data_IF_844558081622
#
_entry.id   IF_844558081622
#
_cell.length_a   1.000
_cell.length_b   1.000
_cell.length_c   1.000
_cell.angle_alpha   90.00
_cell.angle_beta   90.00
_cell.angle_gamma   90.00
#
_symmetry.space_group_name_H-M   'P 1'
#
loop_
_entity.id
_entity.type
_entity.pdbx_description
1 polymer ?
#
# COMPACT_ATOMS: atom_id res chain seq x y z
N UNK A 1 15.90 -4.42 -2.11
CA UNK A 1 16.13 -4.25 -3.21
C UNK A 1 16.86 -5.71 -3.79
N UNK A 2 16.24 -6.25 -4.37
CA UNK A 2 16.71 -7.74 -5.07
C UNK A 2 17.57 -7.69 -6.16
N UNK A 3 18.54 -9.07 -6.64
CA UNK A 3 19.57 -8.58 -7.99
C UNK A 3 18.42 -8.50 -9.14
N UNK A 4 17.54 -9.44 -9.05
CA UNK A 4 16.43 -8.86 -10.22
C UNK A 4 15.91 -7.75 -10.30
N UNK A 5 15.78 -6.83 -9.48
CA UNK A 5 15.31 -5.85 -9.47
C UNK A 5 16.28 -5.08 -9.82
N UNK A 6 17.55 -5.17 -9.37
CA UNK A 6 18.77 -4.25 -9.63
C UNK A 6 19.16 -4.64 -11.37
N UNK A 7 19.45 -5.63 -11.54
CA UNK A 7 19.36 -5.68 -13.23
C UNK A 7 18.03 -4.71 -14.33
N UNK A 8 17.18 -4.89 -13.70
CA UNK A 8 16.00 -4.40 -14.38
C UNK A 8 16.45 -2.66 -14.40
N UNK A 9 17.05 -1.92 -13.53
CA UNK A 9 17.04 -0.69 -13.12
C UNK A 9 18.07 -0.04 -14.06
N UNK A 10 19.20 -1.08 -14.10
CA UNK A 10 20.57 -1.01 -14.72
C UNK A 10 20.31 -0.74 -16.54
N UNK A 11 19.15 -2.16 -16.28
CA UNK A 11 19.07 -2.06 -17.72
C UNK A 11 17.95 -0.78 -18.39
N UNK A 12 17.13 -0.41 -17.68
CA UNK A 12 16.68 1.06 -17.61
C UNK A 12 17.75 1.98 -18.18
N UNK A 13 18.54 2.25 -17.48
CA UNK A 13 19.20 2.90 -17.02
C UNK A 13 20.10 3.05 -18.95
N UNK A 14 20.59 2.08 -19.06
CA UNK A 14 21.01 1.43 -20.50
C UNK A 14 20.28 2.07 -21.29
N UNK A 15 19.03 1.56 -21.77
CA UNK A 15 18.20 2.21 -22.55
C UNK A 15 18.19 3.64 -22.62
N UNK A 16 17.70 4.21 -21.40
CA UNK A 16 17.84 5.84 -21.40
C UNK A 16 19.49 6.64 -21.80
N UNK A 17 20.45 5.89 -21.78
CA UNK A 17 21.18 6.55 -22.24
C UNK A 17 21.70 6.11 -23.82
N UNK A 18 21.58 5.07 -24.05
CA UNK A 18 21.07 4.75 -25.30
C UNK A 18 20.57 5.40 -26.61
N UNK A 19 19.54 6.08 -25.91
CA UNK A 19 18.20 6.65 -26.11
C UNK A 19 18.85 8.04 -26.62
N UNK A 20 19.97 8.34 -25.16
CA UNK A 20 20.23 9.59 -25.35
C UNK A 20 21.22 10.27 -26.83
N UNK A 21 22.14 8.88 -26.60
CA UNK A 21 22.96 8.82 -27.77
C UNK A 21 22.66 8.46 -29.42
N UNK A 22 21.02 8.33 -29.16
CA UNK A 22 20.71 8.12 -30.55
C UNK A 22 19.67 9.60 -31.16
N UNK A 23 19.42 9.84 -29.99
CA UNK A 23 19.03 11.55 -30.25
C UNK A 23 19.75 12.36 -30.83
N UNK A 24 20.89 12.41 -29.55
CA UNK A 24 22.01 13.86 -30.45
C UNK A 24 22.66 12.75 -31.57
N UNK A 25 22.74 11.62 -32.14
CA UNK A 25 23.49 11.47 -33.61
C UNK A 25 21.49 11.45 -34.40
N UNK A 26 20.90 11.33 -34.40
CA UNK A 26 19.58 12.00 -35.27
C UNK A 26 19.70 13.31 -35.32
N UNK A 27 19.58 14.02 -34.29
CA UNK A 27 19.31 15.83 -34.58
C UNK A 27 21.32 16.05 -35.61
N UNK A 28 22.00 15.76 -35.33
CA UNK A 28 23.29 16.16 -36.32
C UNK A 28 22.82 15.47 -37.64
N UNK A 29 22.10 13.76 -38.04
CA UNK A 29 22.12 13.60 -39.33
C UNK A 29 20.72 14.59 -39.83
N UNK A 30 19.74 14.79 -39.20
CA UNK A 30 18.59 15.87 -40.04
C UNK A 30 19.21 17.34 -40.12
N UNK A 31 20.39 17.73 -39.29
CA UNK A 31 20.82 18.82 -39.73
C UNK A 31 21.81 18.64 -40.82
N UNK A 32 22.28 18.02 -41.19
CA UNK A 32 23.30 17.60 -42.08
C UNK A 32 24.86 18.14 -41.79
N UNK A 33 25.00 18.14 -40.49
CA UNK A 33 26.40 18.45 -39.97
C UNK A 33 27.04 17.08 -39.07
N UNK A 34 28.38 17.33 -38.72
CA UNK A 34 29.00 16.34 -37.87
C UNK A 34 28.71 17.42 -36.36
N UNK A 35 28.89 16.72 -35.24
CA UNK A 35 28.90 16.65 -34.11
C UNK A 35 29.98 17.99 -33.97
N UNK A 36 29.44 18.70 -32.85
CA UNK A 36 29.87 19.90 -32.36
C UNK A 36 31.03 19.74 -30.89
N UNK A 37 32.58 19.97 -30.83
CA UNK A 37 33.39 19.76 -30.00
C UNK A 37 32.49 19.41 -28.17
N UNK A 38 31.16 19.49 -27.94
CA UNK A 38 30.38 20.03 -27.19
C UNK A 38 29.50 18.51 -27.12
N UNK A 39 29.48 18.22 -28.15
CA UNK A 39 28.26 16.83 -28.62
C UNK A 39 29.08 15.81 -29.07
N UNK A 40 30.46 15.71 -29.34
CA UNK A 40 31.32 14.78 -29.40
C UNK A 40 31.93 14.57 -27.79
N UNK A 41 32.22 15.63 -26.90
CA UNK A 41 32.47 15.00 -25.28
C UNK A 41 31.30 14.34 -24.77
N UNK A 42 29.96 15.10 -25.07
CA UNK A 42 28.85 14.41 -24.35
C UNK A 42 28.63 12.69 -24.91
N UNK A 43 28.92 12.73 -25.94
CA UNK A 43 28.89 11.14 -26.87
C UNK A 43 29.97 10.43 -26.20
N UNK A 44 31.22 11.08 -26.13
CA UNK A 44 31.88 10.01 -25.92
C UNK A 44 32.28 9.43 -24.07
N UNK A 45 31.24 10.67 -23.35
CA UNK A 45 31.18 10.55 -21.86
C UNK A 45 29.89 9.74 -21.75
N UNK A 46 29.43 9.84 -22.38
CA UNK A 46 27.89 9.26 -22.17
C UNK A 46 28.01 8.07 -22.64
N UNK A 47 28.64 7.11 -23.99
CA UNK A 47 29.40 6.21 -24.29
C UNK A 47 30.17 5.34 -23.18
N UNK A 48 30.92 6.17 -22.44
CA UNK A 48 32.10 5.67 -21.80
C UNK A 48 30.94 5.13 -20.43
N UNK A 49 29.98 5.89 -20.02
CA UNK A 49 29.08 5.21 -18.69
C UNK A 49 28.16 3.67 -19.09
N UNK A 50 27.90 3.73 -20.58
CA UNK A 50 27.02 2.79 -21.13
C UNK A 50 28.17 1.08 -21.18
N UNK A 51 29.28 1.61 -21.26
CA UNK A 51 30.42 0.75 -21.31
C UNK A 51 30.55 0.39 -19.68
N UNK A 52 30.29 1.23 -19.28
CA UNK A 52 30.68 1.03 -17.00
C UNK A 52 29.02 0.31 -16.82
N UNK A 53 27.99 0.37 -16.95
CA UNK A 53 26.59 -0.18 -17.14
C UNK A 53 26.84 -1.18 -17.29
N UNK A 54 27.12 -1.27 -18.63
CA UNK A 54 27.53 -2.86 -19.23
C UNK A 54 27.99 -4.09 -18.39
N UNK A 55 29.37 -3.29 -18.13
CA UNK A 55 30.14 -4.12 -17.24
C UNK A 55 29.43 -4.69 -15.86
N UNK A 56 28.92 -3.08 -15.22
CA UNK A 56 27.99 -3.65 -13.96
C UNK A 56 26.68 -4.67 -14.02
N UNK A 57 26.01 -4.59 -15.19
CA UNK A 57 25.35 -5.95 -15.67
C UNK A 57 25.64 -7.13 -16.31
N UNK A 58 26.89 -7.06 -16.19
CA UNK A 58 27.71 -8.69 -17.15
C UNK A 58 27.63 -9.38 -15.58
N UNK A 59 28.40 -8.54 -14.60
CA UNK A 59 28.92 -9.12 -12.84
C UNK A 59 27.55 -9.41 -12.10
N UNK A 60 26.17 -8.60 -12.74
CA UNK A 60 25.12 -8.77 -11.58
C UNK A 60 24.52 -10.22 -12.20
N UNK A 61 24.57 -9.90 -13.54
CA UNK A 61 24.44 -11.37 -14.22
C UNK A 61 24.83 -13.12 -13.93
N UNK A 62 26.25 -12.47 -13.67
CA UNK A 62 26.85 -13.54 -13.42
C UNK A 62 26.73 -14.06 -11.78
N UNK A 63 26.61 -13.24 -10.78
CA UNK A 63 26.10 -13.15 -9.66
C UNK A 63 24.53 -13.75 -9.55
N UNK A 64 23.76 -13.70 -10.45
CA UNK A 64 22.56 -14.11 -10.11
C UNK A 64 22.39 -15.69 -10.58
N UNK A 65 23.23 -15.60 -11.73
CA UNK A 65 23.80 -17.13 -12.43
C UNK A 65 24.14 -17.85 -11.03
N UNK A 66 25.36 -17.54 -10.40
CA UNK A 66 25.85 -18.66 -9.19
C UNK A 66 25.18 -18.50 -8.24
N UNK A 67 23.69 -17.57 -7.74
CA UNK A 67 22.67 -17.59 -7.07
C UNK A 67 22.18 -18.63 -7.24
N UNK A 68 21.32 -18.60 -8.90
CA UNK A 68 20.59 -19.65 -9.50
C UNK A 68 21.08 -21.23 -9.17
N UNK A 69 22.39 -21.27 -9.43
CA UNK A 69 22.96 -22.83 -9.24
C UNK A 69 22.93 -23.34 -7.90
N UNK A 70 23.15 -22.33 -7.02
CA UNK A 70 23.01 -22.76 -5.41
C UNK A 70 21.92 -22.96 -4.90
N UNK A 71 20.77 -22.15 -5.92
CA UNK A 71 19.23 -22.43 -5.51
C UNK A 71 18.47 -23.48 -5.57
N UNK A 72 18.33 -24.33 -4.44
CA UNK A 72 17.99 -25.65 -4.25
C UNK A 72 16.13 -25.33 -5.17
N UNK A 73 15.88 -26.60 -6.06
CA UNK A 73 14.78 -26.42 -6.54
C UNK A 73 13.83 -26.67 -5.87
N UNK A 74 12.43 -25.53 -5.93
CA UNK A 74 11.50 -25.17 -5.09
C UNK A 74 10.67 -26.71 -5.65
N UNK A 75 10.84 -27.49 -5.07
CA UNK A 75 10.08 -28.83 -5.52
C UNK A 75 8.18 -28.29 -4.89
N UNK A 76 7.44 -27.92 -5.63
CA UNK A 76 6.02 -27.93 -6.11
C UNK A 76 5.46 -28.89 -4.79
N UNK A 77 5.05 -28.69 -3.67
CA UNK A 77 4.31 -29.64 -3.16
C UNK A 77 2.91 -30.13 -3.81
N UNK A 78 3.04 -30.87 -4.93
CA UNK A 78 1.76 -31.83 -5.03
C UNK A 78 1.44 -32.86 -3.88
N UNK A 79 0.90 -32.84 -2.80
CA UNK A 79 0.65 -33.99 -1.77
C UNK A 79 1.49 -33.99 -0.73
N UNK A 80 1.09 -33.33 -0.04
CA UNK A 80 0.64 -33.65 1.55
C UNK A 80 2.21 -34.19 2.51
N UNK A 81 3.41 -34.27 1.77
CA UNK A 81 4.81 -34.44 2.40
C UNK A 81 5.72 -33.31 2.45
N UNK A 82 5.78 -33.08 3.88
CA UNK A 82 6.74 -31.91 4.07
C UNK A 82 7.65 -32.66 4.51
N UNK A 83 9.31 -32.50 3.64
CA UNK A 83 10.15 -32.29 4.19
C UNK A 83 11.06 -31.66 5.39
N UNK A 84 11.34 -32.07 6.59
CA UNK A 84 11.25 -31.01 7.47
C UNK A 84 12.64 -30.30 7.27
N UNK A 85 12.53 -29.07 6.48
CA UNK A 85 14.23 -28.16 6.52
C UNK A 85 14.27 -27.85 7.65
N UNK A 86 15.15 -27.97 8.70
CA UNK A 86 15.55 -28.14 9.86
C UNK A 86 15.83 -26.22 10.64
N UNK A 87 15.42 -25.54 9.73
CA UNK A 87 15.00 -24.25 9.69
C UNK A 87 14.71 -23.39 8.71
N UNK A 88 13.42 -23.60 8.69
CA UNK A 88 12.49 -23.04 7.46
C UNK A 88 11.86 -21.94 8.34
N UNK A 89 11.70 -20.63 8.15
CA UNK A 89 10.85 -19.83 9.21
C UNK A 89 9.10 -20.47 8.64
N UNK A 90 8.76 -21.04 10.33
CA UNK A 90 7.13 -21.44 10.08
C UNK A 90 6.47 -20.41 9.37
N UNK A 91 6.12 -20.50 8.14
CA UNK A 91 5.09 -19.74 6.95
C UNK A 91 4.12 -20.56 7.71
N UNK A 92 3.70 -19.62 8.91
CA UNK A 92 2.61 -19.17 9.92
C UNK A 92 1.35 -18.46 8.90
N UNK A 93 0.33 -19.16 8.41
CA UNK A 93 -0.46 -18.18 7.65
C UNK A 93 -1.28 -17.98 9.05
N UNK A 94 -1.44 -16.15 9.15
CA UNK A 94 -2.03 -15.51 10.21
C UNK A 94 -3.53 -15.85 10.00
N UNK A 95 -4.26 -16.08 10.82
CA UNK A 95 -5.64 -16.17 10.33
C UNK A 95 -5.94 -14.63 10.45
N UNK A 96 -6.85 -14.53 8.81
CA UNK A 96 -7.31 -13.02 8.71
C UNK A 96 -8.40 -12.92 9.71
N UNK A 97 -8.09 -11.92 11.25
CA UNK A 97 -8.95 -11.64 11.48
C UNK A 97 -10.06 -10.57 11.02
N UNK A 98 -11.35 -10.39 11.59
CA UNK A 98 -12.78 -9.27 10.62
C UNK A 98 -11.29 -7.81 11.46
N UNK A 99 -11.73 -6.84 10.73
CA UNK A 99 -11.05 -5.14 11.23
C UNK A 99 -11.27 -5.20 12.38
N UNK A 100 -10.67 -4.51 13.47
CA UNK A 100 -10.84 -4.47 14.61
C UNK A 100 -10.61 -5.23 16.08
N UNK A 101 -11.04 -6.81 15.29
CA UNK A 101 -10.82 -7.90 16.47
C UNK A 101 -9.34 -7.77 17.09
N UNK A 102 -7.89 -7.60 15.99
CA UNK A 102 -6.59 -7.50 16.75
C UNK A 102 -7.13 -6.16 17.70
N UNK A 103 -6.68 -5.45 17.65
CA UNK A 103 -6.91 -3.82 18.00
C UNK A 103 -8.10 -4.05 20.04
N UNK A 104 -9.28 -5.28 19.47
CA UNK A 104 -9.80 -5.34 21.07
C UNK A 104 -9.11 -6.70 21.72
N UNK A 105 -8.32 -7.33 21.21
CA UNK A 105 -7.39 -8.55 21.50
C UNK A 105 -6.60 -7.94 22.25
N UNK A 106 -5.71 -6.75 21.70
CA UNK A 106 -4.53 -6.28 22.27
C UNK A 106 -4.96 -5.19 23.66
N UNK A 107 -6.09 -4.45 23.62
CA UNK A 107 -6.43 -3.78 24.74
C UNK A 107 -7.33 -4.60 25.91
N UNK A 108 -7.94 -5.80 25.78
CA UNK A 108 -7.97 -6.86 25.91
C UNK A 108 -6.51 -7.45 27.31
N UNK A 109 -6.18 -7.44 26.30
CA UNK A 109 -4.48 -7.85 27.21
C UNK A 109 -4.26 -7.07 28.25
N UNK A 110 -4.16 -5.85 27.56
CA UNK A 110 -3.40 -4.24 28.45
C UNK A 110 -4.23 -4.58 29.60
N UNK A 111 -5.75 -4.39 29.45
CA UNK A 111 -6.59 -4.70 30.71
C UNK A 111 -6.44 -5.33 31.63
N UNK A 112 -6.59 -6.75 31.16
CA UNK A 112 -6.03 -7.99 32.43
C UNK A 112 -4.86 -7.98 32.80
N UNK A 113 -3.83 -6.72 32.22
CA UNK A 113 -2.75 -7.04 32.79
C UNK A 113 -2.23 -5.68 33.35
N UNK A 114 -3.55 -4.73 33.82
CA UNK A 114 -3.60 -3.50 34.39
C UNK A 114 -2.46 -2.35 33.47
N UNK A 115 -2.04 -2.35 32.58
CA UNK A 115 -1.28 -1.54 32.20
C UNK A 115 0.31 -1.91 32.37
N UNK A 116 0.53 -3.09 32.65
CA UNK A 116 1.93 -3.92 32.47
C UNK A 116 2.23 -4.98 31.62
N UNK A 117 2.75 -4.48 30.68
CA UNK A 117 3.11 -5.19 29.22
C UNK A 117 3.82 -6.55 29.71
N UNK A 118 4.88 -6.75 30.25
CA UNK A 118 5.15 -8.25 30.38
C UNK A 118 4.11 -8.81 30.62
N UNK A 119 3.20 -8.71 31.42
CA UNK A 119 1.74 -9.69 32.35
C UNK A 119 0.72 -9.69 31.01
N UNK A 120 0.64 -8.89 30.28
CA UNK A 120 0.11 -8.23 29.17
C UNK A 120 0.26 -9.43 28.01
N UNK A 121 1.78 -9.59 27.73
CA UNK A 121 2.20 -10.21 26.73
C UNK A 121 1.72 -11.85 27.23
N UNK A 122 1.95 -12.25 28.59
CA UNK A 122 1.74 -13.36 28.61
C UNK A 122 0.45 -13.79 28.71
N UNK A 123 -0.55 -13.02 29.42
CA UNK A 123 -2.36 -12.91 29.07
C UNK A 123 -2.14 -13.04 27.70
N UNK A 124 -1.46 -12.43 26.52
CA UNK A 124 -2.34 -12.72 25.37
C UNK A 124 -1.51 -14.37 25.40
N UNK A 125 -0.77 -14.44 24.90
CA UNK A 125 0.40 -15.80 24.78
C UNK A 125 -0.57 -16.76 25.67
N UNK A 126 -1.75 -16.83 26.48
CA UNK A 126 -2.24 -17.53 27.51
C UNK A 126 -4.00 -17.99 26.52
N UNK A 127 -4.15 -16.49 26.09
CA UNK A 127 -5.27 -16.91 25.74
C UNK A 127 -5.67 -16.88 24.25
N UNK A 128 -4.70 -16.31 23.36
CA UNK A 128 -4.29 -16.14 21.90
C UNK A 128 -2.82 -16.41 21.49
N UNK A 129 -2.77 -18.12 21.56
CA UNK A 129 -1.80 -18.68 21.22
C UNK A 129 -1.18 -18.63 20.13
N UNK A 130 -2.08 -18.31 19.18
CA UNK A 130 -1.73 -18.63 17.07
C UNK A 130 -1.81 -16.78 16.64
N UNK A 131 -2.05 -16.39 17.26
CA UNK A 131 -2.04 -14.55 16.99
C UNK A 131 -0.49 -14.02 17.30
N UNK A 132 0.56 -14.28 16.12
CA UNK A 132 1.77 -13.61 16.13
C UNK A 132 2.20 -12.73 16.10
N UNK A 133 1.01 -11.91 15.53
CA UNK A 133 0.95 -10.00 15.78
C UNK A 133 0.66 -9.39 16.75
N UNK A 134 -0.17 -10.09 17.57
CA UNK A 134 -0.81 -9.44 18.76
C UNK A 134 0.85 -9.87 19.70
N UNK A 135 1.16 -10.98 19.68
CA UNK A 135 2.83 -10.52 20.53
C UNK A 135 3.63 -10.19 20.40
N UNK A 136 3.99 -10.01 19.24
CA UNK A 136 4.87 -9.16 18.05
C UNK A 136 4.65 -7.83 18.78
N UNK A 137 3.39 -7.10 18.70
CA UNK A 137 2.79 -5.37 19.23
C UNK A 137 3.10 -5.40 20.65
N UNK A 138 2.85 -6.63 21.50
CA UNK A 138 2.75 -6.94 23.03
C UNK A 138 4.64 -6.57 23.51
N UNK A 139 5.49 -7.27 22.60
CA UNK A 139 6.83 -8.03 22.72
C UNK A 139 7.87 -7.07 22.57
N UNK A 140 7.40 -6.04 21.47
CA UNK A 140 8.07 -4.65 20.70
C UNK A 140 7.89 -3.36 21.77
N UNK A 141 8.88 -3.60 22.69
CA UNK A 141 9.06 -2.67 23.32
C UNK A 141 8.84 -1.02 22.97
N UNK A 142 8.00 -0.37 22.43
CA UNK A 142 8.33 0.56 22.33
C UNK A 142 7.74 1.66 23.21
N UNK A 143 8.95 2.53 23.76
CA UNK A 143 8.95 3.62 24.74
C UNK A 143 8.41 4.72 23.56
N UNK A 144 7.64 5.69 24.14
CA UNK A 144 7.77 6.68 23.32
C UNK A 144 8.46 7.43 22.79
N UNK A 145 8.94 7.34 21.19
CA UNK A 145 9.68 8.68 21.04
C UNK A 145 10.93 8.39 21.36
N UNK A 146 12.07 7.62 20.51
CA UNK A 146 13.20 8.05 20.09
C UNK A 146 13.63 7.88 18.55
N UNK A 147 14.27 9.08 18.05
CA UNK A 147 15.06 9.07 17.04
C UNK A 147 16.20 8.11 16.30
N UNK A 148 16.51 7.45 17.15
CA UNK A 148 18.25 6.93 17.83
C UNK A 148 18.43 5.65 17.43
N UNK A 149 17.16 4.63 17.32
CA UNK A 149 17.39 3.62 17.17
C UNK A 149 17.29 2.84 15.38
N UNK A 150 17.99 1.84 14.82
CA UNK A 150 17.92 1.68 13.64
C UNK A 150 17.03 0.30 13.55
N UNK A 151 16.20 -0.28 14.87
CA UNK A 151 15.07 -0.77 14.28
C UNK A 151 13.60 -0.19 14.60
N UNK A 152 13.67 1.34 14.53
CA UNK A 152 12.38 1.74 14.83
C UNK A 152 11.25 1.25 13.55
N UNK A 153 11.78 1.41 12.51
CA UNK A 153 10.41 1.36 11.33
C UNK A 153 9.61 0.09 11.46
N UNK A 154 9.76 -1.34 11.55
CA UNK A 154 9.17 -2.34 11.41
C UNK A 154 7.99 -2.77 12.38
N UNK A 155 8.44 -2.56 14.01
CA UNK A 155 7.41 -2.18 14.83
C UNK A 155 6.27 -1.10 15.06
N UNK A 156 6.42 -0.19 14.39
CA UNK A 156 5.89 1.52 14.28
C UNK A 156 4.67 0.83 12.96
N UNK A 157 5.21 -0.15 12.04
CA UNK A 157 4.33 -0.01 10.89
C UNK A 157 2.98 -0.92 11.47
N UNK A 158 3.44 -2.38 12.45
CA UNK A 158 2.48 -2.95 13.03
C UNK A 158 1.47 -2.62 13.92
N UNK A 159 2.14 -1.52 14.55
CA UNK A 159 1.36 -0.40 15.44
C UNK A 159 0.11 0.19 14.45
N UNK A 160 0.92 0.81 13.55
CA UNK A 160 -0.19 1.34 12.58
C UNK A 160 -1.15 0.92 12.10
N UNK A 161 -0.67 -0.26 11.95
CA UNK A 161 -1.92 -0.93 10.96
C UNK A 161 -2.94 -1.70 11.74
N UNK A 162 -2.49 -1.92 13.06
CA UNK A 162 -4.02 -2.45 14.14
C UNK A 162 -4.74 -0.99 14.44
N UNK A 163 -3.80 0.02 14.88
CA UNK A 163 -4.55 1.40 14.50
C UNK A 163 -5.67 1.67 13.56
N UNK A 164 -5.08 1.87 12.17
CA UNK A 164 -5.85 2.07 11.27
C UNK A 164 -6.81 0.53 10.91
N UNK A 165 -6.64 -0.72 11.31
CA UNK A 165 -8.08 -1.45 11.27
C UNK A 165 -8.97 -0.95 12.39
N UNK A 166 -8.89 -0.89 13.41
CA UNK A 166 -9.89 -0.14 14.16
C UNK A 166 -10.12 1.18 13.78
N UNK A 167 -9.90 1.98 13.19
CA UNK A 167 -10.23 3.07 12.58
C UNK A 167 -10.85 2.85 10.86
N UNK A 168 -10.32 2.02 10.49
CA UNK A 168 -11.62 1.10 9.11
C UNK A 168 -12.37 0.51 9.97
N UNK A 169 -12.67 -0.19 11.23
CA UNK A 169 -13.61 -1.11 12.03
C UNK A 169 -14.89 0.38 12.32
N UNK A 170 -13.87 1.71 13.13
CA UNK A 170 -15.23 2.40 13.57
C UNK A 170 -15.94 3.92 12.28
N UNK A 171 -14.81 3.47 10.85
CA UNK A 171 -15.27 4.88 10.04
C UNK A 171 -17.02 3.98 9.68
N UNK A 172 -17.31 2.81 9.63
CA UNK A 172 -18.83 2.45 9.07
C UNK A 172 -19.55 2.65 10.30
N UNK A 173 -19.10 2.23 11.51
CA UNK A 173 -20.08 2.53 12.84
C UNK A 173 -20.21 4.11 13.24
N UNK A 174 -19.91 4.92 12.55
CA UNK A 174 -19.65 6.47 12.94
C UNK A 174 -21.60 6.98 12.08
N UNK A 175 -22.14 8.05 12.87
CA UNK A 175 -23.24 8.21 11.98
C UNK A 175 -23.10 8.66 10.85
N UNK A 176 -22.66 8.86 10.45
CA UNK A 176 -21.95 9.55 8.63
C UNK A 176 -21.85 8.19 8.26
N UNK A 177 -20.78 7.39 8.67
CA UNK A 177 -20.33 6.08 7.92
C UNK A 177 -21.62 5.08 7.65
N UNK A 178 -22.51 5.30 8.62
CA UNK A 178 -23.47 4.23 8.68
C UNK A 178 -24.44 4.29 7.27
N UNK A 179 -24.47 5.92 6.77
CA UNK A 179 -25.19 6.28 5.46
C UNK A 179 -24.74 5.49 3.82
N UNK A 180 -25.02 4.48 3.42
CA UNK A 180 -24.59 3.74 2.44
C UNK A 180 -24.48 2.68 2.62
N UNK A 181 -24.78 2.26 3.94
CA UNK A 181 -24.62 0.96 4.72
C UNK A 181 -26.20 -0.09 5.07
N UNK A 182 -25.98 -1.09 5.01
CA UNK A 182 -27.45 -1.70 5.87
C UNK A 182 -28.65 -1.31 5.30
N UNK A 183 -29.13 -0.85 4.08
CA UNK A 183 -30.45 -0.36 4.11
C UNK A 183 -30.54 0.98 4.08
N UNK A 184 -29.53 1.98 4.64
CA UNK A 184 -29.59 3.26 5.03
C UNK A 184 -29.17 4.08 3.07
N UNK A 185 -29.87 4.81 2.68
CA UNK A 185 -29.67 5.66 1.65
C UNK A 185 -28.39 6.55 1.89
N UNK A 186 -27.27 6.81 0.57
CA UNK A 186 -25.96 7.13 1.14
C UNK A 186 -26.22 8.56 0.97
N UNK A 187 -25.42 9.56 1.59
CA UNK A 187 -25.67 11.06 1.34
C UNK A 187 -25.58 11.65 0.05
N UNK A 188 -25.74 12.30 -0.53
CA UNK A 188 -25.97 13.34 -1.32
C UNK A 188 -24.06 13.48 -1.02
N UNK A 189 -23.10 13.51 -2.13
CA UNK A 189 -22.02 14.04 -2.47
C UNK A 189 -22.29 15.57 -2.96
N UNK A 190 -22.39 17.19 -2.43
CA UNK A 190 -22.49 18.12 -2.55
C UNK A 190 -21.48 18.86 -2.66
N UNK A 191 -21.16 19.79 -4.06
CA UNK A 191 -20.08 20.46 -3.81
C UNK A 191 -19.88 21.50 -2.52
N UNK A 192 -18.64 21.90 -2.27
CA UNK A 192 -19.31 23.48 -2.00
C UNK A 192 -19.45 24.89 -2.18
N UNK A 193 -19.91 25.24 -1.60
CA UNK A 193 -20.77 26.90 -1.97
C UNK A 193 -21.86 26.42 -3.62
N UNK A 194 -22.90 25.46 -3.15
CA UNK A 194 -24.17 25.00 -4.59
C UNK A 194 -25.29 25.74 -3.54
N UNK A 195 -26.23 26.61 -4.87
CA UNK A 195 -27.78 26.61 -4.03
C UNK A 195 -28.60 25.82 -4.49
N UNK A 196 -28.80 25.19 -3.08
CA UNK A 196 -29.97 23.92 -3.45
C UNK A 196 -31.56 25.00 -3.41
N UNK A 197 -31.87 24.39 -4.13
CA UNK A 197 -33.39 24.80 -4.59
C UNK A 197 -34.20 23.98 -3.87
N UNK A 198 -35.32 23.89 -2.37
CA UNK A 198 -35.57 23.66 -1.82
C UNK A 198 -36.75 24.20 -2.22
N UNK A 199 -38.60 22.82 -2.06
CA UNK A 199 -39.69 23.69 -1.97
C UNK A 199 -40.24 23.18 -0.66
N UNK A 200 -40.88 24.18 -0.31
CA UNK A 200 -41.16 24.46 1.54
C UNK A 200 -42.45 24.85 1.52
N UNK A 201 -43.37 24.60 0.03
CA UNK A 201 -44.77 24.56 0.25
C UNK A 201 -45.13 23.60 -0.49
N UNK A 202 -46.21 22.62 -0.26
CA UNK A 202 -46.74 22.03 -0.98
C UNK A 202 -48.25 22.53 -2.07
N UNK A 203 -48.32 21.93 -3.26
CA UNK A 203 -49.52 22.62 -3.96
C UNK A 203 -50.80 22.51 -3.49
N UNK A 204 -51.66 23.21 -3.48
CA UNK A 204 -52.77 23.19 -3.63
C UNK A 204 -53.65 22.53 -4.65
N UNK A 205 -54.75 21.72 -4.46
CA UNK A 205 -55.68 21.21 -5.24
C UNK A 205 -57.35 21.41 -4.93
N UNK A 206 -58.07 22.11 -5.61
CA UNK A 206 -59.51 22.52 -5.92
C UNK A 206 -59.65 21.53 -6.71
N UNK A 207 -60.90 20.90 -6.02
CA UNK A 207 -62.27 20.63 -7.18
C UNK A 207 -63.14 21.36 -7.96
N UNK A 208 -63.18 21.63 -8.76
CA UNK A 208 -64.17 22.69 -9.49
C UNK A 208 -65.73 21.57 -10.12
N UNK A 209 -66.94 22.49 -10.36
CA UNK A 209 -67.78 21.36 -10.77
C UNK A 209 -67.79 21.93 -12.11
N UNK A 210 -68.48 20.89 -12.87
CA UNK A 210 -68.46 20.66 -14.54
C UNK A 210 -68.87 21.90 -15.14
N UNK A 211 -68.20 22.42 -15.69
CA UNK A 211 -68.53 23.93 -16.46
C UNK A 211 -68.22 24.90 -15.68
N UNK A 212 -67.44 25.35 -14.77
CA UNK A 212 -66.66 26.22 -14.29
C UNK A 212 -65.43 26.03 -14.27
N UNK A 213 -65.13 27.32 -14.50
CA UNK A 213 -63.43 27.62 -14.45
C UNK A 213 -63.19 27.10 -13.63
N UNK A 214 -61.39 26.65 -13.14
CA UNK A 214 -60.75 26.25 -12.19
C UNK A 214 -59.46 27.66 -11.83
N UNK A 215 -59.85 28.20 -11.18
CA UNK A 215 -58.78 29.50 -10.21
C UNK A 215 -57.54 29.03 -10.64
N UNK A 216 -56.24 29.29 -10.81
CA UNK A 216 -55.05 29.04 -9.86
C UNK A 216 -54.84 28.83 -8.54
N UNK A 217 -54.13 28.48 -8.43
CA UNK A 217 -53.58 28.56 -6.63
C UNK A 217 -53.29 29.59 -6.34
N UNK A 218 -53.31 30.62 -5.55
CA UNK A 218 -52.84 31.19 -5.07
C UNK A 218 -50.84 31.70 -4.38
N UNK A 219 -50.39 31.77 -5.11
CA UNK A 219 -48.71 31.78 -4.84
C UNK A 219 -48.18 32.31 -3.50
#
# INVERSE_FOLDING_TARGET
MNIGEQIKSFENKRAALAASLEEVMTKAAEEGRTLDVEEEEHYDNTAAEIRQVDAHLKRLRELEAGKAATAQPVKQAGNGNVAAVASAPVIRVEQKLDKGIGFARFAKSLAAAKGVRSEALEVARRQYPDDSRLHHVLKSAVGAGTTTDPQWAGSLSEYQEYAQDFIDYLRPQTIIGRFGQGGIPALRQVPFNIRVHAQVSGGAAGWVGEGKAKTPDEV
#
